data_IF_639059889930
#
_entry.id   IF_639059889930
#
_cell.length_a   1.000
_cell.length_b   1.000
_cell.length_c   1.000
_cell.angle_alpha   90.00
_cell.angle_beta   90.00
_cell.angle_gamma   90.00
#
_symmetry.space_group_name_H-M   'P 1'
#
loop_
_entity.id
_entity.type
_entity.pdbx_description
1 polymer ?
#
# COMPACT_ATOMS: atom_id res chain seq x y z
N UNK A 1 -6.11 -1.28 12.16
CA UNK A 1 -4.65 -0.31 12.75
C UNK A 1 -3.70 -0.53 11.26
N UNK A 2 -4.52 -0.62 10.41
CA UNK A 2 -3.85 -0.95 8.91
C UNK A 2 -3.46 -0.17 7.97
N UNK A 3 -4.13 1.62 8.44
CA UNK A 3 -3.38 2.15 7.72
C UNK A 3 -1.66 2.62 7.82
N UNK A 4 -1.74 2.80 9.05
CA UNK A 4 0.24 2.92 9.79
C UNK A 4 1.20 1.80 9.08
N UNK A 5 0.65 0.43 9.06
CA UNK A 5 1.06 -0.62 8.57
C UNK A 5 1.18 -0.59 7.16
N UNK A 6 0.01 0.00 6.20
CA UNK A 6 -0.03 0.16 4.87
C UNK A 6 1.16 1.12 4.28
N UNK A 7 1.47 2.11 4.82
CA UNK A 7 2.41 3.19 4.31
C UNK A 7 3.86 2.67 5.02
N UNK A 8 4.08 2.56 5.70
CA UNK A 8 5.26 2.12 6.29
C UNK A 8 5.63 0.65 5.63
N UNK A 9 5.21 0.02 5.54
CA UNK A 9 5.83 -1.05 4.41
C UNK A 9 6.11 -0.90 3.22
N UNK A 10 4.93 -0.50 2.55
CA UNK A 10 4.72 0.22 1.30
C UNK A 10 6.17 1.21 1.30
N UNK A 11 6.60 2.29 1.70
CA UNK A 11 7.80 2.41 2.15
C UNK A 11 9.40 1.49 2.44
N UNK A 12 9.27 0.72 2.97
CA UNK A 12 10.61 -0.02 3.15
C UNK A 12 10.54 -1.03 1.93
N UNK A 13 9.34 -1.03 1.83
CA UNK A 13 9.34 -2.66 0.37
C UNK A 13 10.23 -1.80 -0.75
N UNK A 14 8.96 -0.58 -1.11
CA UNK A 14 9.69 0.52 -1.97
C UNK A 14 11.47 1.12 -2.30
N UNK A 15 11.85 1.52 -0.73
CA UNK A 15 12.73 1.95 -0.67
C UNK A 15 13.99 0.72 -0.85
N UNK A 16 13.48 -0.46 -0.33
CA UNK A 16 14.56 -1.75 -0.55
C UNK A 16 14.87 -2.15 -2.05
N UNK A 17 13.61 -1.85 -2.67
CA UNK A 17 13.72 -3.00 -4.06
C UNK A 17 14.80 -1.14 -4.75
N UNK A 18 14.06 -0.24 -4.45
CA UNK A 18 15.10 0.89 -5.18
C UNK A 18 16.75 1.08 -4.88
N UNK A 19 17.07 0.28 -3.30
CA UNK A 19 18.29 0.09 -2.65
C UNK A 19 18.82 -0.99 -4.14
N UNK A 20 17.80 -2.22 -4.31
CA UNK A 20 18.54 -3.29 -5.33
C UNK A 20 18.24 -3.34 -6.35
N UNK A 21 18.25 -1.91 -7.19
CA UNK A 21 18.20 -1.19 -9.03
C UNK A 21 16.95 -2.40 -9.25
N UNK A 22 16.13 -2.72 -9.05
CA UNK A 22 14.69 -3.54 -9.46
C UNK A 22 14.23 -2.72 -10.69
N UNK A 23 14.29 -1.58 -10.75
CA UNK A 23 13.76 -0.73 -12.02
C UNK A 23 12.37 -0.34 -11.37
N UNK A 24 11.30 0.06 -11.82
CA UNK A 24 9.93 0.35 -11.69
C UNK A 24 9.36 -0.06 -11.05
N UNK A 25 9.26 -1.61 -12.12
CA UNK A 25 8.00 -2.48 -11.74
C UNK A 25 8.27 -3.43 -10.36
N UNK A 26 9.47 -3.72 -10.35
CA UNK A 26 10.25 -4.25 -8.70
C UNK A 26 9.73 -3.53 -7.91
N UNK A 27 9.63 -1.76 -8.00
CA UNK A 27 9.37 -0.78 -6.97
C UNK A 27 8.39 -1.13 -6.70
N UNK A 28 7.40 -1.13 -7.82
CA UNK A 28 6.14 -1.07 -7.18
C UNK A 28 5.35 -2.27 -6.96
N UNK A 29 6.15 -3.42 -6.93
CA UNK A 29 6.10 -4.89 -6.94
C UNK A 29 5.97 -5.15 -5.43
N UNK A 30 6.98 -4.67 -4.98
CA UNK A 30 7.23 -4.34 -3.78
C UNK A 30 6.56 -3.77 -2.94
N UNK A 31 6.40 -2.57 -3.20
CA UNK A 31 5.68 -1.92 -2.49
C UNK A 31 4.77 -2.35 -2.16
N UNK A 32 4.01 -3.40 -3.09
CA UNK A 32 2.59 -3.97 -2.93
C UNK A 32 2.34 -4.72 -2.23
N UNK A 33 3.53 -5.80 -2.11
CA UNK A 33 3.99 -6.93 -1.73
C UNK A 33 4.08 -7.33 -0.28
N UNK A 34 5.31 -5.98 -0.16
CA UNK A 34 5.47 -5.83 1.22
C UNK A 34 4.37 -5.87 2.69
N UNK A 35 3.15 -4.75 2.33
CA UNK A 35 2.39 -4.71 3.22
C UNK A 35 1.15 -5.76 3.25
N UNK A 36 1.25 -6.70 2.05
CA UNK A 36 0.30 -7.59 1.84
C UNK A 36 0.81 -8.60 2.31
N UNK A 37 2.07 -8.86 2.29
CA UNK A 37 2.63 -9.76 3.19
C UNK A 37 2.43 -9.99 4.66
N UNK A 38 2.36 -8.97 5.38
CA UNK A 38 2.28 -8.16 6.84
C UNK A 38 0.94 -8.27 7.05
N UNK A 39 -0.07 -8.15 6.17
CA UNK A 39 -1.43 -7.92 6.31
C UNK A 39 -1.68 -9.78 6.48
N UNK A 40 -1.62 -10.29 5.18
CA UNK A 40 -1.85 -11.96 5.89
C UNK A 40 -1.44 -13.07 6.49
N UNK A 41 -0.28 -12.32 7.22
CA UNK A 41 0.44 -13.15 8.35
C UNK A 41 -0.36 -12.68 9.42
N UNK A 42 -0.74 -11.26 9.37
CA UNK A 42 -1.74 -11.12 10.71
C UNK A 42 -3.39 -11.50 10.65
N UNK A 43 -3.78 -11.78 9.49
CA UNK A 43 -4.97 -12.36 8.89
C UNK A 43 -5.05 -13.74 9.17
N UNK A 44 -3.74 -14.69 9.38
CA UNK A 44 -3.91 -15.74 9.35
C UNK A 44 -4.12 -16.29 10.78
N UNK A 45 -3.34 -15.17 11.72
CA UNK A 45 -2.98 -15.66 13.22
C UNK A 45 -4.41 -15.36 13.79
N UNK A 46 -5.08 -14.17 13.45
CA UNK A 46 -6.77 -13.97 13.64
C UNK A 46 -7.74 -14.32 12.88
N UNK A 47 -7.41 -15.87 12.47
CA UNK A 47 -8.55 -16.43 11.36
C UNK A 47 -9.26 -15.14 11.01
N UNK A 48 -8.61 -14.85 10.00
CA UNK A 48 -9.60 -13.52 9.01
C UNK A 48 -9.13 -13.71 8.12
N UNK A 49 -9.57 -13.25 6.45
CA UNK A 49 -9.63 -13.22 5.20
C UNK A 49 -8.56 -11.66 5.32
N UNK A 50 -7.32 -12.27 4.75
CA UNK A 50 -6.59 -11.09 4.40
C UNK A 50 -7.43 -9.45 3.78
N UNK A 51 -7.21 -8.33 4.44
CA UNK A 51 -7.72 -7.05 3.29
C UNK A 51 -7.40 -6.78 2.09
N UNK A 52 -6.13 -7.26 1.58
CA UNK A 52 -5.57 -7.05 0.39
C UNK A 52 -6.26 -7.98 -0.65
N UNK A 53 -7.33 -9.20 0.03
CA UNK A 53 -8.39 -10.38 -0.56
C UNK A 53 -9.40 -9.22 -1.05
N UNK A 54 -10.18 -8.45 -0.37
CA UNK A 54 -11.20 -7.56 -0.63
C UNK A 54 -11.61 -6.41 -0.25
N UNK A 55 -10.75 -5.73 -0.45
CA UNK A 55 -10.67 -4.06 -0.33
C UNK A 55 -9.53 -3.54 -1.39
N UNK A 56 -10.14 -3.50 -2.73
CA UNK A 56 -9.46 -3.36 -3.55
C UNK A 56 -8.56 -1.65 -3.62
N UNK A 57 -9.05 -0.97 -2.98
CA UNK A 57 -8.56 0.26 -2.34
C UNK A 57 -7.10 0.31 -1.71
N UNK A 58 -6.66 -1.06 -0.95
CA UNK A 58 -5.30 -1.21 -0.18
C UNK A 58 -4.09 -1.72 -1.41
N UNK A 59 -4.44 -2.16 -2.39
CA UNK A 59 -3.81 -2.29 -3.18
C UNK A 59 -3.50 -1.29 -4.53
N UNK A 60 -4.49 -0.37 -4.45
CA UNK A 60 -4.61 0.45 -5.49
C UNK A 60 -3.54 1.72 -5.23
N UNK A 61 -3.43 1.54 -3.39
CA UNK A 61 -2.90 3.14 -2.55
C UNK A 61 -1.46 2.39 -2.13
N UNK A 62 -1.17 0.83 -1.82
CA UNK A 62 -0.08 0.59 -2.32
C UNK A 62 1.25 0.83 -3.38
N UNK A 63 0.22 0.62 -4.55
CA UNK A 63 0.69 0.99 -6.04
C UNK A 63 1.32 2.31 -6.12
N UNK A 64 0.30 3.42 -5.61
CA UNK A 64 0.27 4.28 -5.95
C UNK A 64 1.48 4.94 -5.30
N UNK A 65 1.92 4.54 -4.16
CA UNK A 65 2.97 4.88 -2.96
C UNK A 65 4.25 4.58 -3.80
N UNK A 66 4.29 3.16 -4.55
CA UNK A 66 5.42 2.83 -4.90
C UNK A 66 5.19 3.59 -6.63
N UNK A 67 4.55 4.11 -7.37
CA UNK A 67 4.69 4.81 -7.84
C UNK A 67 5.00 6.13 -7.86
N UNK A 68 4.84 6.61 -6.79
CA UNK A 68 5.15 8.71 -6.38
C UNK A 68 5.91 8.18 -6.13
N UNK A 69 6.96 7.58 -5.30
CA UNK A 69 8.08 7.09 -5.11
C UNK A 69 9.38 7.02 -6.20
N UNK A 70 9.13 6.11 -7.12
CA UNK A 70 9.63 5.69 -7.91
C UNK A 70 9.80 7.69 -8.57
N UNK A 71 8.81 7.65 -8.69
CA UNK A 71 9.04 9.50 -9.47
C UNK A 71 9.86 10.32 -9.10
N UNK A 72 9.55 10.25 -7.40
CA UNK A 72 10.58 11.06 -7.09
C UNK A 72 11.91 10.47 -6.68
N UNK A 73 12.20 9.77 -7.41
CA UNK A 73 13.77 8.98 -7.06
C UNK A 73 14.94 10.06 -6.85
N UNK A 74 15.22 10.99 -7.58
CA UNK A 74 15.82 12.01 -7.38
C UNK A 74 15.93 12.86 -6.06
N UNK A 75 14.79 12.74 -5.41
CA UNK A 75 14.46 13.34 -4.18
C UNK A 75 14.46 12.65 -2.56
N UNK A 76 15.03 11.01 -2.91
CA UNK A 76 14.46 10.11 -2.19
C UNK A 76 15.83 10.11 -0.95
N UNK A 77 16.62 10.77 -0.94
CA UNK A 77 17.33 11.46 -0.14
C UNK A 77 16.67 12.38 0.97
N UNK A 78 16.42 12.95 0.76
CA UNK A 78 15.07 14.39 1.33
C UNK A 78 14.11 13.40 2.09
N UNK A 79 14.64 13.55 3.45
CA UNK A 79 13.51 12.31 4.37
C UNK A 79 12.14 13.63 4.47
N UNK A 80 11.96 14.69 4.22
CA UNK A 80 10.81 15.49 4.33
C UNK A 80 10.00 14.87 3.05
N UNK A 81 10.39 14.41 1.75
CA UNK A 81 9.50 14.55 0.78
C UNK A 81 8.88 12.49 1.05
N UNK A 82 9.83 11.97 1.82
CA UNK A 82 9.26 10.52 2.57
C UNK A 82 8.34 10.74 3.38
N UNK A 83 8.41 11.39 4.59
CA UNK A 83 7.16 11.60 5.54
C UNK A 83 6.40 12.40 4.92
N UNK A 84 6.51 13.23 3.55
CA UNK A 84 5.28 13.84 2.78
C UNK A 84 4.35 12.67 2.59
N UNK A 85 4.88 12.06 1.93
CA UNK A 85 4.11 10.64 0.67
C UNK A 85 3.54 9.58 1.76
N UNK A 86 4.23 9.50 3.03
CA UNK A 86 4.04 8.68 3.73
C UNK A 86 2.67 8.87 4.69
N UNK A 87 2.28 10.43 4.49
CA UNK A 87 1.33 10.62 5.52
C UNK A 87 0.22 11.37 4.55
N UNK A 88 0.33 11.33 3.49
CA UNK A 88 -0.42 11.16 2.07
C UNK A 88 -1.13 10.26 1.77
N UNK A 89 -0.17 9.19 1.82
CA UNK A 89 -1.27 7.58 1.66
C UNK A 89 -1.58 7.44 3.22
N UNK A 90 -1.47 7.66 4.33
CA UNK A 90 -2.22 7.45 5.34
C UNK A 90 -3.53 7.85 5.69
N UNK A 91 -3.67 9.49 5.11
CA UNK A 91 -4.75 10.03 5.18
C UNK A 91 -5.94 9.71 3.82
N UNK A 92 -5.24 9.54 2.63
CA UNK A 92 -5.82 8.63 1.67
C UNK A 92 -6.93 7.12 2.32
N UNK A 93 -5.63 6.38 3.17
CA UNK A 93 -6.54 5.42 3.09
C UNK A 93 -7.27 5.62 4.54
N UNK A 94 -7.33 6.34 5.33
CA UNK A 94 -7.90 6.76 6.86
C UNK A 94 -9.65 7.39 6.01
N UNK A 95 -9.27 8.18 4.87
CA UNK A 95 -10.56 8.77 4.01
C UNK A 95 -10.71 7.51 3.13
N UNK A 96 -10.37 6.57 2.41
CA UNK A 96 -11.10 5.32 1.88
C UNK A 96 -11.75 4.66 3.07
N UNK A 97 -11.30 4.31 4.25
CA UNK A 97 -11.92 3.55 5.23
C UNK A 97 -13.17 4.48 5.14
N UNK A 98 -13.34 5.51 6.13
CA UNK A 98 -13.87 6.56 6.25
C UNK A 98 -15.75 6.20 5.04
N UNK A 99 -15.40 6.70 4.07
CA UNK A 99 -15.92 6.70 3.19
C UNK A 99 -16.52 5.40 2.64
N UNK A 100 -15.94 4.45 2.76
CA UNK A 100 -16.03 3.02 2.23
C UNK A 100 -15.95 3.15 0.84
N UNK A 101 -14.75 3.76 0.40
CA UNK A 101 -14.58 3.67 -0.99
C UNK A 101 -14.71 2.25 -1.72
N UNK A 102 -15.20 1.79 -2.55
CA UNK A 102 -15.36 0.41 -3.02
C UNK A 102 -15.17 0.50 -4.28
N UNK A 103 -13.71 -0.13 -5.35
CA UNK A 103 -13.62 0.61 -6.76
C UNK A 103 -14.46 -0.09 -7.68
N UNK A 104 -15.45 -1.34 -7.47
CA UNK A 104 -16.30 -2.17 -7.69
C UNK A 104 -16.87 -3.30 -6.83
N UNK A 105 -18.58 -2.73 -7.02
CA UNK A 105 -19.17 -3.95 -6.31
C UNK A 105 -19.81 -5.04 -7.15
N UNK A 106 -19.83 -6.64 -7.39
CA UNK A 106 -20.25 -6.89 -7.76
C UNK A 106 -21.39 -7.21 -7.32
N UNK A 107 -22.50 -6.78 -7.78
CA UNK A 107 -23.75 -6.20 -7.44
C UNK A 107 -24.23 -8.24 -6.85
N UNK A 108 -24.16 -8.30 -5.95
CA UNK A 108 -24.93 -9.61 -4.93
C UNK A 108 -26.04 -9.47 -5.75
N UNK A 109 -25.90 -10.59 -6.64
CA UNK A 109 -27.06 -11.28 -6.65
C UNK A 109 -27.89 -12.27 -5.45
N UNK A 110 -28.57 -11.88 -5.21
CA UNK A 110 -29.16 -12.65 -4.10
C UNK A 110 -30.47 -13.64 -4.78
N UNK A 111 -29.74 -15.06 -4.87
CA UNK A 111 -31.35 -15.98 -4.69
C UNK A 111 -30.84 -17.28 -4.01
#
# INVERSE_FOLDING_TARGET
MDAVGLATFAYVGAARAMAENLGFLGVVMFAIITPAGGDAIRSVISREVPAIMYRDVYATLAMLFGIAYFLLRDFKDNVWVVYILLLIIFILRLLAIKFNWQLWEPKKSYK
#
